data_IF_786845810741
#
_entry.id   IF_786845810741
#
_cell.length_a   1.000
_cell.length_b   1.000
_cell.length_c   1.000
_cell.angle_alpha   90.00
_cell.angle_beta   90.00
_cell.angle_gamma   90.00
#
_symmetry.space_group_name_H-M   'P 1'
#
loop_
_entity.id
_entity.type
_entity.pdbx_description
1 polymer ?
#
# COMPACT_ATOMS: atom_id res chain seq x y z
N UNK A 1 22.51 3.37 33.44
CA UNK A 1 23.24 3.62 32.28
C UNK A 1 23.47 2.70 31.55
N UNK A 2 23.53 1.20 31.53
CA UNK A 2 23.94 -0.03 30.44
C UNK A 2 22.79 -0.32 30.18
N UNK A 3 21.38 -0.26 30.69
CA UNK A 3 20.59 -1.07 30.54
C UNK A 3 19.89 0.02 29.33
N UNK A 4 20.01 1.26 29.32
CA UNK A 4 19.67 2.10 28.24
C UNK A 4 20.14 2.06 26.97
N UNK A 5 21.11 1.79 27.00
CA UNK A 5 22.25 1.40 25.65
C UNK A 5 21.60 0.27 24.53
N UNK A 6 21.56 -0.80 25.34
CA UNK A 6 21.75 -1.58 25.12
C UNK A 6 19.96 -1.68 24.45
N UNK A 7 19.05 -0.91 24.87
CA UNK A 7 17.15 -1.12 24.72
C UNK A 7 17.35 -0.73 23.08
N UNK A 8 18.43 0.44 22.81
CA UNK A 8 18.43 1.45 21.86
C UNK A 8 18.80 0.94 20.59
N UNK A 9 19.84 -0.18 21.15
CA UNK A 9 20.68 -0.86 20.14
C UNK A 9 19.72 -1.52 19.55
N UNK A 10 19.07 -2.74 20.55
CA UNK A 10 17.86 -3.56 20.14
C UNK A 10 16.54 -3.13 19.27
N UNK A 11 16.60 -2.28 19.48
CA UNK A 11 15.73 -1.38 18.74
C UNK A 11 15.85 -0.82 16.97
N UNK A 12 17.09 -0.53 17.35
CA UNK A 12 18.14 0.21 16.14
C UNK A 12 18.00 -1.14 14.91
N UNK A 13 18.08 -2.02 15.92
CA UNK A 13 18.77 -3.73 15.22
C UNK A 13 17.50 -4.26 14.86
N UNK A 14 16.16 -4.10 15.43
CA UNK A 14 14.58 -4.23 14.99
C UNK A 14 13.62 -3.67 13.53
N UNK A 15 14.71 -2.12 13.63
CA UNK A 15 14.42 -1.63 12.45
C UNK A 15 15.23 -1.67 11.00
N UNK A 16 16.37 -1.98 11.43
CA UNK A 16 17.22 -3.16 10.49
C UNK A 16 16.70 -4.54 9.77
N UNK A 17 16.18 -4.66 10.35
CA UNK A 17 15.88 -6.26 10.16
C UNK A 17 14.07 -6.15 9.56
N UNK A 18 13.43 -5.29 9.98
CA UNK A 18 12.23 -4.93 9.39
C UNK A 18 11.97 -4.17 7.88
N UNK A 19 12.86 -3.69 7.79
CA UNK A 19 13.19 -2.55 7.03
C UNK A 19 13.89 -3.57 5.61
N UNK A 20 14.43 -4.53 6.10
CA UNK A 20 15.37 -5.34 5.48
C UNK A 20 14.45 -6.56 4.94
N UNK A 21 13.67 -7.03 5.58
CA UNK A 21 12.61 -7.91 5.14
C UNK A 21 11.65 -7.28 4.20
N UNK A 22 11.21 -6.44 4.27
CA UNK A 22 10.35 -5.14 3.62
C UNK A 22 11.07 -5.20 2.14
N UNK A 23 11.85 -4.51 2.50
CA UNK A 23 12.44 -4.07 1.22
C UNK A 23 12.66 -5.80 0.32
N UNK A 24 13.39 -6.67 0.78
CA UNK A 24 13.75 -7.99 -0.09
C UNK A 24 11.94 -8.51 -0.02
N UNK A 25 10.85 -8.26 0.38
CA UNK A 25 9.58 -8.62 -0.49
C UNK A 25 8.83 -7.85 -1.08
N UNK A 26 9.08 -6.87 -0.96
CA UNK A 26 8.86 -6.04 -2.16
C UNK A 26 9.41 -5.72 -3.40
N UNK A 27 10.69 -6.10 -3.15
CA UNK A 27 11.35 -6.22 -4.39
C UNK A 27 10.99 -7.14 -5.53
N UNK A 28 10.77 -7.87 -4.69
CA UNK A 28 10.05 -9.69 -5.29
C UNK A 28 8.67 -9.33 -5.66
N UNK A 29 7.75 -8.75 -5.15
CA UNK A 29 6.24 -8.11 -5.58
C UNK A 29 6.70 -6.92 -6.61
N UNK A 30 7.61 -6.11 -7.12
CA UNK A 30 8.10 -5.40 -8.07
C UNK A 30 8.49 -5.84 -9.19
N UNK A 31 9.60 -7.03 -8.92
CA UNK A 31 9.95 -7.37 -9.60
C UNK A 31 8.83 -8.43 -10.57
N UNK A 32 7.56 -8.86 -9.78
CA UNK A 32 6.82 -9.88 -10.33
C UNK A 32 5.41 -8.87 -10.98
N UNK A 33 4.90 -7.65 -10.55
CA UNK A 33 3.46 -6.73 -10.78
C UNK A 33 4.15 -6.18 -11.99
N UNK A 34 4.89 -5.30 -10.98
CA UNK A 34 5.61 -4.00 -12.31
C UNK A 34 6.26 -4.11 -13.25
N UNK A 35 6.49 -5.46 -13.63
CA UNK A 35 7.32 -6.43 -14.67
C UNK A 35 6.23 -6.59 -15.62
N UNK A 36 5.58 -7.17 -14.97
CA UNK A 36 4.20 -7.74 -15.96
C UNK A 36 3.45 -6.44 -16.26
N UNK A 37 2.73 -5.58 -15.36
CA UNK A 37 1.87 -4.49 -15.94
C UNK A 37 2.76 -3.84 -17.13
N UNK A 38 4.39 -3.31 -17.13
CA UNK A 38 5.24 -3.07 -18.04
C UNK A 38 4.94 -3.51 -19.24
N UNK A 39 4.96 -5.39 -19.07
CA UNK A 39 4.52 -6.37 -20.42
C UNK A 39 3.27 -6.39 -21.35
N UNK A 40 2.27 -6.04 -20.35
CA UNK A 40 0.87 -6.31 -20.97
C UNK A 40 0.19 -5.09 -21.30
N UNK A 41 0.24 -4.61 -22.39
CA UNK A 41 -0.54 -3.52 -22.79
C UNK A 41 -1.73 -3.42 -21.81
N UNK A 42 -2.97 -4.43 -21.74
CA UNK A 42 -3.70 -4.33 -21.59
C UNK A 42 -3.98 -3.70 -19.80
N UNK A 43 -2.93 -4.01 -19.14
CA UNK A 43 -3.40 -4.04 -18.00
C UNK A 43 -2.44 -2.31 -17.84
N UNK A 44 -1.49 -1.66 -18.72
CA UNK A 44 -1.11 -0.26 -18.63
C UNK A 44 -2.49 0.35 -19.01
N UNK A 45 -3.25 0.36 -19.56
CA UNK A 45 -4.32 1.01 -19.75
C UNK A 45 -5.58 0.77 -18.42
N UNK A 46 -5.64 0.13 -17.41
CA UNK A 46 -6.53 0.07 -16.60
C UNK A 46 -5.67 1.11 -15.19
N UNK A 47 -6.13 2.43 -14.99
CA UNK A 47 -5.58 3.06 -13.71
C UNK A 47 -5.56 2.40 -12.45
N UNK A 48 -5.81 1.79 -11.92
CA UNK A 48 -5.58 0.74 -10.50
C UNK A 48 -4.56 -0.02 -10.95
N UNK A 49 -4.35 -0.58 -11.91
CA UNK A 49 -2.77 -1.28 -11.97
C UNK A 49 -1.62 -0.11 -12.34
N UNK A 50 -1.79 1.02 -12.92
CA UNK A 50 -0.93 2.31 -13.11
C UNK A 50 -0.20 2.80 -11.68
N UNK A 51 -1.76 2.55 -10.42
CA UNK A 51 -1.51 3.24 -9.65
C UNK A 51 -0.44 1.94 -8.72
N UNK A 52 -1.04 1.17 -8.77
CA UNK A 52 -0.27 -0.17 -8.08
C UNK A 52 1.22 -0.06 -7.93
N UNK A 53 1.54 -0.13 -9.54
CA UNK A 53 2.75 0.33 -9.46
C UNK A 53 3.38 1.32 -9.46
N UNK A 54 2.78 2.42 -9.54
CA UNK A 54 3.63 3.81 -8.60
C UNK A 54 3.26 3.50 -6.79
N UNK A 55 2.69 2.71 -6.23
CA UNK A 55 2.67 2.80 -5.12
C UNK A 55 3.74 1.33 -4.42
N UNK A 56 4.18 0.37 -5.47
CA UNK A 56 5.21 -0.61 -5.51
C UNK A 56 6.27 0.01 -5.34
N UNK A 57 6.49 0.89 -6.19
CA UNK A 57 8.10 1.60 -6.96
C UNK A 57 8.42 2.31 -5.33
N UNK A 58 7.73 3.63 -5.42
CA UNK A 58 7.46 4.31 -4.50
C UNK A 58 7.44 3.60 -2.78
N UNK A 59 7.36 2.64 -2.32
CA UNK A 59 7.14 1.69 -1.38
C UNK A 59 8.58 0.75 -1.45
N UNK A 60 9.07 0.62 -2.66
CA UNK A 60 10.43 -0.17 -2.86
C UNK A 60 11.42 1.07 -2.18
N UNK A 61 11.36 1.92 -2.77
CA UNK A 61 12.30 3.22 -2.52
C UNK A 61 12.36 3.48 -1.35
N UNK A 62 11.41 3.65 -0.78
CA UNK A 62 11.11 3.64 0.96
C UNK A 62 11.89 2.71 1.55
N UNK A 63 11.65 1.76 1.53
CA UNK A 63 11.90 0.63 2.46
C UNK A 63 13.58 0.51 2.04
N UNK A 64 14.05 0.64 0.81
CA UNK A 64 15.75 0.63 0.64
C UNK A 64 16.18 1.51 0.99
N UNK A 65 16.08 2.32 1.22
CA UNK A 65 16.24 4.00 2.07
C UNK A 65 16.33 3.81 3.30
N UNK A 66 15.05 3.49 3.83
CA UNK A 66 14.89 2.89 5.47
C UNK A 66 16.16 2.20 5.73
N UNK A 67 16.22 0.63 4.87
CA UNK A 67 17.53 -0.20 5.19
C UNK A 67 18.95 0.65 5.32
N UNK A 68 19.21 1.24 4.48
CA UNK A 68 20.30 2.05 4.61
C UNK A 68 20.61 2.98 5.25
N UNK A 69 19.40 3.27 5.57
CA UNK A 69 19.72 4.52 6.96
C UNK A 69 19.60 4.03 8.19
N UNK A 70 19.12 2.95 8.59
CA UNK A 70 19.34 2.09 9.76
C UNK A 70 20.87 1.31 10.05
N UNK A 71 21.09 1.03 8.85
CA UNK A 71 22.00 0.02 8.64
C UNK A 71 23.15 1.11 8.94
N UNK A 72 23.29 1.99 8.46
CA UNK A 72 24.28 3.62 8.89
C UNK A 72 24.80 3.51 10.33
N UNK A 73 23.11 3.04 10.53
CA UNK A 73 23.25 4.21 11.92
C UNK A 73 23.55 2.79 13.12
N UNK A 74 23.19 1.24 12.63
CA UNK A 74 23.64 0.45 13.08
C UNK A 74 25.11 -0.24 13.52
N UNK A 75 25.63 0.58 12.06
CA UNK A 75 27.04 0.29 11.79
C UNK A 75 27.80 1.38 12.66
N UNK A 76 27.58 2.43 12.82
CA UNK A 76 27.97 3.65 12.72
C UNK A 76 28.89 4.18 12.10
N UNK A 77 28.50 4.24 11.34
CA UNK A 77 28.93 4.84 9.90
C UNK A 77 29.00 6.14 9.71
N UNK A 78 29.98 6.97 9.75
CA UNK A 78 29.68 8.23 9.55
C UNK A 78 29.68 8.67 8.25
N UNK A 79 28.62 8.73 8.09
CA UNK A 79 28.37 10.03 6.16
C UNK A 79 28.56 11.40 6.37
N UNK A 80 28.83 11.71 4.77
CA UNK A 80 28.58 13.18 4.39
C UNK A 80 27.66 13.51 4.87
N UNK A 81 27.43 14.95 5.08
CA UNK A 81 25.97 16.00 5.09
C UNK A 81 25.05 15.78 4.22
N UNK A 82 25.82 15.65 2.52
CA UNK A 82 25.19 16.00 1.62
C UNK A 82 24.33 14.55 1.10
N UNK A 83 25.10 12.96 1.87
CA UNK A 83 24.35 11.94 1.57
C UNK A 83 23.66 11.56 3.10
N UNK A 84 23.50 12.34 4.20
CA UNK A 84 22.42 12.07 5.29
C UNK A 84 21.05 13.52 4.71
N UNK A 85 21.36 14.61 3.86
CA UNK A 85 20.19 15.42 3.60
C UNK A 85 19.85 14.73 2.32
N UNK A 86 20.36 14.00 1.36
CA UNK A 86 19.96 13.02 0.09
C UNK A 86 18.86 12.04 0.79
N UNK A 87 19.65 11.51 1.75
CA UNK A 87 18.89 9.96 2.48
C UNK A 87 17.32 10.56 2.69
N UNK A 88 17.49 11.73 4.03
CA UNK A 88 16.36 12.36 4.55
C UNK A 88 15.41 12.76 3.01
N UNK A 89 15.48 13.48 2.13
CA UNK A 89 14.99 14.02 1.27
C UNK A 89 14.33 12.47 0.29
N UNK A 90 14.78 11.66 0.40
CA UNK A 90 14.30 10.69 -0.78
C UNK A 90 13.25 9.66 -0.28
N UNK A 91 13.27 9.50 1.44
CA UNK A 91 12.71 8.89 2.50
C UNK A 91 11.29 9.31 2.83
N UNK A 92 11.63 11.13 2.45
CA UNK A 92 10.02 11.71 3.12
C UNK A 92 9.29 11.97 1.52
N UNK A 93 10.27 12.65 0.80
CA UNK A 93 9.56 12.17 -0.51
C UNK A 93 9.00 11.16 -1.21
N UNK A 94 9.61 9.64 -1.23
CA UNK A 94 8.68 8.61 -0.98
C UNK A 94 7.67 8.24 0.01
N UNK A 95 7.59 8.80 1.07
CA UNK A 95 6.98 8.15 1.72
C UNK A 95 5.52 8.94 2.29
N UNK A 96 5.60 10.61 1.21
CA UNK A 96 4.61 11.53 1.00
C UNK A 96 3.84 10.86 -0.39
N UNK A 97 4.78 10.28 -1.55
CA UNK A 97 4.06 9.83 -2.50
C UNK A 97 3.24 8.27 -2.06
N UNK A 98 3.79 7.83 -1.18
CA UNK A 98 2.75 6.25 -0.70
C UNK A 98 1.38 6.95 -0.42
N UNK A 99 1.67 8.12 0.15
CA UNK A 99 0.43 8.50 0.67
C UNK A 99 -0.41 9.48 0.08
N UNK A 100 -0.01 9.89 -1.16
CA UNK A 100 -0.31 10.77 -2.21
C UNK A 100 -1.35 9.63 -3.13
N UNK A 101 -0.69 8.67 -3.45
CA UNK A 101 -0.73 7.33 -4.22
C UNK A 101 -1.87 6.87 -3.27
N UNK A 102 -1.73 6.21 -2.49
CA UNK A 102 -3.35 5.82 -1.56
C UNK A 102 -4.38 6.76 -2.19
N UNK A 103 -4.10 8.11 -1.73
CA UNK A 103 -5.27 8.82 -2.09
C UNK A 103 -5.66 8.87 -3.24
N UNK A 104 -5.10 8.97 -4.13
CA UNK A 104 -5.53 8.63 -5.59
C UNK A 104 -5.98 7.58 -5.65
N UNK A 105 -5.80 6.49 -5.43
CA UNK A 105 -6.54 4.72 -5.47
C UNK A 105 -7.67 5.11 -4.80
N UNK A 106 -8.25 6.09 -3.75
CA UNK A 106 -9.16 6.04 -2.80
C UNK A 106 -10.00 6.96 -3.95
N UNK A 107 -9.68 7.77 -4.19
CA UNK A 107 -10.50 9.12 -5.61
C UNK A 107 -10.95 8.53 -6.39
N UNK A 108 -9.82 7.70 -7.23
CA UNK A 108 -9.97 6.65 -8.29
C UNK A 108 -11.49 5.84 -8.00
N UNK A 109 -11.41 5.07 -6.67
CA UNK A 109 -12.63 4.04 -6.59
C UNK A 109 -13.66 5.07 -6.42
N UNK A 110 -13.86 5.95 -5.38
CA UNK A 110 -14.87 6.85 -5.53
C UNK A 110 -15.45 7.33 -6.98
N UNK A 111 -14.78 7.87 -8.08
CA UNK A 111 -14.88 8.27 -8.44
C UNK A 111 -16.05 7.05 -9.82
N UNK A 112 -15.53 6.02 -9.86
CA UNK A 112 -15.55 4.97 -10.54
C UNK A 112 -16.67 4.44 -10.11
N UNK A 113 -17.05 4.59 -8.43
CA UNK A 113 -19.00 4.08 -8.27
C UNK A 113 -19.80 5.11 -7.97
N UNK A 114 -19.04 6.47 -7.86
CA UNK A 114 -20.30 7.29 -7.92
C UNK A 114 -20.50 8.00 -8.96
N UNK A 115 -19.89 8.00 -10.07
CA UNK A 115 -19.88 8.74 -11.11
C UNK A 115 -19.33 7.84 -12.25
N UNK A 116 -20.31 6.63 -12.43
CA UNK A 116 -19.83 5.64 -13.73
C UNK A 116 -19.70 6.23 -15.01
N UNK A 117 -20.86 7.38 -15.24
CA UNK A 117 -20.83 7.65 -16.87
C UNK A 117 -19.92 8.69 -17.44
N UNK A 118 -19.44 9.69 -16.41
CA UNK A 118 -18.28 10.71 -16.06
C UNK A 118 -16.95 9.95 -16.52
N UNK A 119 -16.78 9.02 -15.39
CA UNK A 119 -15.60 8.40 -15.23
C UNK A 119 -15.17 7.64 -16.64
N UNK A 120 -15.92 7.16 -17.26
CA UNK A 120 -15.75 6.84 -18.68
C UNK A 120 -15.30 7.32 -19.97
N UNK A 121 -15.98 9.03 -19.69
CA UNK A 121 -15.66 9.73 -20.32
C UNK A 121 -14.20 10.55 -20.19
N UNK A 122 -14.12 10.98 -18.86
CA UNK A 122 -12.62 11.43 -18.34
C UNK A 122 -11.36 10.80 -18.37
N UNK A 123 -11.53 8.99 -17.93
CA UNK A 123 -10.37 8.59 -18.00
C UNK A 123 -9.78 8.14 -18.76
N UNK A 124 -9.11 9.14 -20.18
CA UNK A 124 -8.24 8.60 -21.10
C UNK A 124 -6.80 7.75 -20.69
N UNK A 125 -6.74 7.21 -21.28
CA UNK A 125 -5.22 5.84 -20.96
C UNK A 125 -4.12 6.31 -20.58
N UNK A 126 -3.87 8.05 -20.61
CA UNK A 126 -2.74 8.56 -19.72
C UNK A 126 -2.94 9.16 -19.12
N UNK A 127 -4.32 9.23 -18.34
CA UNK A 127 -4.48 9.88 -17.01
C UNK A 127 -4.01 9.49 -16.27
N UNK A 128 -4.00 8.35 -15.68
CA UNK A 128 -3.47 7.44 -14.63
C UNK A 128 -1.61 7.64 -14.49
N UNK A 129 -1.03 7.58 -15.56
CA UNK A 129 0.14 7.89 -15.64
C UNK A 129 0.78 9.44 -15.10
N UNK A 130 0.25 10.40 -15.87
CA UNK A 130 0.56 11.60 -15.55
C UNK A 130 -0.61 11.89 -13.90
N UNK A 131 -0.99 11.16 -13.15
CA UNK A 131 -1.30 11.18 -11.71
C UNK A 131 0.18 10.85 -10.85
N UNK A 132 0.62 9.33 -11.46
CA UNK A 132 1.90 9.19 -10.96
C UNK A 132 2.64 10.14 -10.68
N UNK A 133 3.07 10.70 -11.81
CA UNK A 133 4.35 12.06 -11.95
C UNK A 133 3.50 12.72 -11.50
N UNK A 134 2.43 13.46 -10.97
CA UNK A 134 2.05 14.47 -10.56
C UNK A 134 2.25 14.51 -8.94
N UNK A 135 1.94 13.21 -8.40
CA UNK A 135 2.23 12.53 -7.10
C UNK A 135 3.62 12.59 -6.66
N UNK A 136 4.66 12.47 -7.26
CA UNK A 136 5.89 12.30 -7.12
C UNK A 136 6.71 14.31 -6.99
N UNK A 137 6.05 14.64 -8.09
CA UNK A 137 6.26 16.38 -8.19
C UNK A 137 5.64 17.21 -6.82
N UNK A 138 4.45 16.98 -6.31
CA UNK A 138 3.66 17.32 -5.47
C UNK A 138 4.51 16.69 -3.90
N UNK A 139 4.85 15.24 -3.83
CA UNK A 139 5.37 14.77 -2.80
C UNK A 139 6.87 15.42 -2.49
N UNK A 140 7.65 16.00 -3.50
CA UNK A 140 8.97 16.41 -3.47
C UNK A 140 8.87 17.92 -2.96
N UNK A 141 7.71 18.47 -2.67
CA UNK A 141 7.79 20.33 -2.64
C UNK A 141 8.17 20.01 -1.22
N UNK A 142 7.47 19.67 -0.20
CA UNK A 142 7.66 19.27 0.99
C UNK A 142 9.41 19.14 1.39
N UNK A 143 10.14 17.98 1.27
CA UNK A 143 11.37 18.33 1.56
C UNK A 143 12.05 19.63 0.85
N UNK A 144 11.85 19.87 -0.31
CA UNK A 144 12.29 20.90 -1.51
C UNK A 144 12.64 22.39 -0.57
N UNK A 145 11.45 22.54 -0.08
CA UNK A 145 10.84 23.85 0.85
C UNK A 145 12.10 23.86 1.87
N UNK A 146 12.29 22.75 2.75
CA UNK A 146 12.74 22.55 4.12
C UNK A 146 14.26 22.70 3.46
N UNK A 147 14.86 22.16 2.49
CA UNK A 147 16.21 22.81 1.95
C UNK A 147 16.27 24.12 1.76
N UNK A 148 15.98 24.77 1.44
CA UNK A 148 15.80 26.06 1.16
C UNK A 148 16.01 27.04 1.93
N UNK A 149 15.19 26.05 3.33
CA UNK A 149 15.05 27.47 4.64
C UNK A 149 16.40 26.79 5.56
N UNK A 150 16.89 25.53 5.57
CA UNK A 150 17.84 25.10 6.18
C UNK A 150 19.17 25.49 5.97
N UNK A 151 19.76 26.15 4.40
CA UNK A 151 21.06 26.19 3.77
C UNK A 151 21.66 27.28 4.69
N UNK A 152 21.19 28.04 5.35
CA UNK A 152 22.05 28.86 6.65
C UNK A 152 23.21 28.69 7.52
N UNK A 153 23.29 27.30 8.23
CA UNK A 153 23.97 27.35 9.79
C UNK A 153 24.46 26.15 10.27
N UNK A 154 24.38 24.98 9.96
CA UNK A 154 24.93 23.64 10.67
C UNK A 154 25.96 22.48 9.68
N UNK A 155 27.24 22.17 10.41
CA UNK A 155 28.04 21.59 10.03
C UNK A 155 27.43 19.93 9.83
N UNK A 156 26.41 19.57 10.54
CA UNK A 156 26.55 18.12 10.51
C UNK A 156 24.98 17.81 10.60
N UNK A 157 24.83 16.60 10.12
CA UNK A 157 23.45 16.05 10.21
C UNK A 157 22.68 15.51 11.09
N UNK A 158 21.83 15.94 12.05
CA UNK A 158 21.54 16.14 13.09
C UNK A 158 20.12 15.36 13.02
N UNK A 159 19.44 14.23 13.67
CA UNK A 159 17.96 13.99 14.07
C UNK A 159 16.99 14.91 13.96
N UNK A 160 17.72 16.17 14.55
CA UNK A 160 16.62 17.10 14.64
C UNK A 160 16.12 17.85 12.97
N UNK A 161 17.31 17.42 12.18
CA UNK A 161 16.59 18.10 10.75
C UNK A 161 15.30 16.83 10.56
N UNK A 162 15.17 15.87 11.39
CA UNK A 162 14.03 15.34 10.94
C UNK A 162 12.76 15.72 11.42
N UNK A 163 12.72 16.17 12.09
CA UNK A 163 11.19 17.25 12.81
C UNK A 163 11.29 18.23 12.08
N UNK A 164 12.09 18.75 11.20
CA UNK A 164 11.77 20.44 10.59
C UNK A 164 10.95 19.92 9.36
N UNK A 165 9.93 20.91 9.45
CA UNK A 165 8.50 20.43 8.58
C UNK A 165 7.37 19.86 8.92
N UNK A 166 7.78 19.33 10.37
CA UNK A 166 6.34 18.75 10.99
C UNK A 166 5.00 19.15 10.68
N UNK A 167 4.86 20.41 10.51
CA UNK A 167 3.40 21.46 10.65
C UNK A 167 3.00 20.92 9.05
N UNK A 168 3.92 21.08 7.81
CA UNK A 168 3.54 20.24 6.58
C UNK A 168 3.41 19.38 6.32
N UNK A 169 4.37 18.19 6.84
CA UNK A 169 4.00 16.72 6.80
C UNK A 169 3.06 16.48 7.25
N UNK A 170 2.01 17.24 8.66
CA UNK A 170 0.96 17.09 9.73
C UNK A 170 -0.51 17.32 8.88
N UNK A 171 0.03 18.71 8.16
CA UNK A 171 -0.80 19.10 6.95
C UNK A 171 -1.23 17.91 6.16
N UNK A 172 -0.30 17.68 5.53
CA UNK A 172 -0.09 16.59 3.99
C UNK A 172 -1.24 15.32 4.60
N UNK A 173 -0.78 15.12 5.69
CA UNK A 173 -1.01 13.64 6.41
C UNK A 173 -2.67 13.92 6.33
N UNK A 174 -2.86 14.65 7.04
CA UNK A 174 -4.58 15.31 7.84
C UNK A 174 -5.16 15.51 6.91
N UNK A 175 -4.60 16.15 5.14
CA UNK A 175 -5.55 16.36 4.16
C UNK A 175 -5.91 14.98 3.42
N UNK A 176 -4.83 14.39 2.67
CA UNK A 176 -5.03 12.95 2.24
C UNK A 176 -6.09 12.11 3.25
N UNK A 177 -5.70 12.14 4.74
CA UNK A 177 -6.60 11.09 5.51
C UNK A 177 -8.14 11.59 4.98
N UNK A 178 -8.57 12.88 5.17
CA UNK A 178 -9.75 13.37 5.46
C UNK A 178 -10.16 13.02 3.80
N UNK A 179 -9.30 13.41 2.96
CA UNK A 179 -9.88 13.07 1.37
C UNK A 179 -10.25 11.79 1.17
N UNK A 180 -9.23 10.73 1.99
CA UNK A 180 -9.97 9.45 1.84
C UNK A 180 -10.89 8.72 2.67
N UNK A 181 -10.93 9.51 3.39
CA UNK A 181 -12.33 9.10 4.64
C UNK A 181 -13.65 9.30 3.94
N UNK A 182 -13.58 11.03 3.67
CA UNK A 182 -14.55 11.13 2.71
C UNK A 182 -14.88 10.61 1.56
N UNK A 183 -13.79 9.97 0.91
CA UNK A 183 -14.16 8.93 -0.22
C UNK A 183 -14.98 7.26 0.11
N UNK A 184 -14.09 6.97 1.46
CA UNK A 184 -14.69 5.82 1.59
C UNK A 184 -16.27 5.94 1.80
N UNK A 185 -16.11 7.47 2.61
CA UNK A 185 -18.29 7.25 3.60
C UNK A 185 -18.78 7.59 2.56
N UNK A 186 -18.27 8.01 1.13
CA UNK A 186 -19.49 8.10 -0.20
C UNK A 186 -19.82 6.92 -0.68
N UNK A 187 -18.51 6.24 -0.89
CA UNK A 187 -18.55 4.79 -1.24
C UNK A 187 -19.23 3.85 -0.74
N UNK A 188 -19.53 3.96 0.58
CA UNK A 188 -20.66 2.80 1.24
C UNK A 188 -22.16 3.76 1.36
N UNK A 189 -22.24 4.89 1.51
CA UNK A 189 -23.30 5.46 1.05
C UNK A 189 -24.10 5.21 -0.41
N UNK A 190 -23.11 5.28 -1.35
CA UNK A 190 -23.57 4.70 -2.83
C UNK A 190 -23.98 3.52 -2.97
N UNK A 191 -23.07 2.41 -2.13
CA UNK A 191 -23.48 1.31 -1.66
C UNK A 191 -24.23 0.43 -1.48
N UNK A 192 -24.71 1.09 -0.10
CA UNK A 192 -26.00 0.78 0.08
C UNK A 192 -27.58 1.51 -0.28
N UNK A 193 -27.10 2.68 -1.43
CA UNK A 193 -28.16 2.92 -2.02
C UNK A 193 -28.47 1.86 -2.88
N UNK A 194 -27.39 1.68 -3.87
CA UNK A 194 -27.48 0.58 -4.45
C UNK A 194 -27.85 -1.27 -4.04
N UNK A 195 -28.47 -1.05 -3.06
CA UNK A 195 -28.48 -2.19 -2.07
C UNK A 195 -27.51 -3.24 -2.40
N UNK A 196 -26.31 -3.00 -2.61
CA UNK A 196 -25.03 -4.00 -2.53
C UNK A 196 -24.49 -4.29 -1.28
N UNK A 197 -24.70 -3.09 -0.27
CA UNK A 197 -23.93 -3.30 0.95
C UNK A 197 -25.42 -3.93 1.92
N UNK A 198 -25.83 -5.15 1.64
CA UNK A 198 -26.80 -6.12 2.41
C UNK A 198 -26.12 -6.80 2.98
N UNK A 199 -26.92 -7.50 3.94
CA UNK A 199 -26.25 -8.85 4.87
C UNK A 199 -26.45 -9.71 4.06
N UNK A 200 -27.09 -9.83 3.19
CA UNK A 200 -26.80 -10.89 2.22
C UNK A 200 -25.85 -11.08 1.35
N UNK A 201 -25.23 -9.73 0.49
CA UNK A 201 -23.83 -9.47 0.18
C UNK A 201 -22.92 -9.14 0.53
N UNK A 202 -22.72 -10.50 1.57
CA UNK A 202 -21.14 -10.81 2.33
C UNK A 202 -20.24 -10.92 1.35
N UNK A 203 -19.81 -10.91 0.65
CA UNK A 203 -18.91 -10.79 -0.62
C UNK A 203 -18.12 -9.49 -0.81
N UNK A 204 -19.40 -8.41 -1.14
CA UNK A 204 -19.08 -6.87 -1.51
C UNK A 204 -18.57 -6.48 -0.12
N UNK A 205 -19.66 -6.15 1.36
CA UNK A 205 -18.95 -5.99 2.59
C UNK A 205 -17.51 -6.42 2.89
N UNK A 206 -17.37 -7.65 2.78
CA UNK A 206 -15.77 -7.85 2.79
C UNK A 206 -14.77 -7.62 2.51
N UNK A 207 -15.05 -7.46 0.74
CA UNK A 207 -14.04 -6.65 -0.24
C UNK A 207 -14.08 -5.12 0.43
N UNK A 208 -15.09 -4.64 0.92
CA UNK A 208 -14.72 -3.07 1.26
C UNK A 208 -14.35 -2.56 2.60
N UNK A 209 -14.40 -4.17 3.68
CA UNK A 209 -13.47 -3.89 5.01
C UNK A 209 -12.70 -4.16 5.16
N UNK A 210 -11.63 -5.33 3.86
CA UNK A 210 -10.49 -5.35 3.51
C UNK A 210 -9.47 -4.09 2.98
N UNK A 211 -10.77 -3.58 2.13
CA UNK A 211 -9.94 -1.83 1.59
C UNK A 211 -9.82 -1.22 2.69
N UNK A 212 -11.11 -0.98 3.61
CA UNK A 212 -10.90 -0.19 4.79
C UNK A 212 -10.37 -0.66 6.07
N UNK A 213 -9.56 -1.84 6.06
CA UNK A 213 -8.61 -2.44 7.02
C UNK A 213 -6.91 -1.91 6.58
N UNK A 214 -6.89 -2.17 5.32
CA UNK A 214 -5.63 -1.74 4.27
C UNK A 214 -5.30 0.04 4.93
N UNK A 215 -6.29 0.41 4.48
CA UNK A 215 -6.44 1.67 4.54
C UNK A 215 -6.28 2.32 6.21
N UNK A 216 -7.06 1.49 6.85
CA UNK A 216 -6.74 1.77 8.57
C UNK A 216 -5.34 1.56 9.39
N UNK A 217 -4.86 0.90 8.63
CA UNK A 217 -3.28 -0.08 8.63
C UNK A 217 -2.51 1.31 8.16
N UNK A 218 -2.89 1.84 7.36
CA UNK A 218 -1.61 3.25 6.74
C UNK A 218 -1.90 4.23 7.34
N UNK A 219 -3.18 5.04 8.16
CA UNK A 219 -3.79 6.19 9.17
C UNK A 219 -3.30 5.68 10.12
N UNK A 220 -3.34 4.76 10.80
CA UNK A 220 -3.34 3.75 12.09
C UNK A 220 -1.61 4.80 12.76
N UNK A 221 -0.37 4.57 11.83
CA UNK A 221 0.71 5.10 12.40
C UNK A 221 0.50 6.29 12.22
N UNK A 222 0.32 7.30 11.68
CA UNK A 222 0.10 8.44 11.45
C UNK A 222 -0.37 9.34 12.50
N UNK A 223 -1.45 8.26 13.09
CA UNK A 223 -2.39 8.96 13.75
C UNK A 223 -1.43 8.43 15.50
N UNK A 224 -1.01 7.53 15.63
CA UNK A 224 -0.21 6.69 16.95
C UNK A 224 0.77 8.08 17.09
N UNK A 225 1.66 8.57 15.63
CA UNK A 225 2.72 9.23 15.96
C UNK A 225 2.49 10.66 16.29
N UNK A 226 1.02 11.23 16.24
CA UNK A 226 0.85 12.63 16.41
C UNK A 226 0.10 12.38 18.09
N UNK A 227 -0.21 11.24 18.04
CA UNK A 227 -1.48 11.68 20.04
C UNK A 227 0.15 11.62 20.59
N UNK A 228 1.45 10.86 20.20
CA UNK A 228 2.40 10.39 21.10
C UNK A 228 3.00 11.46 21.17
N UNK A 229 3.24 12.81 20.09
CA UNK A 229 3.56 14.03 19.89
C UNK A 229 3.10 15.21 20.98
N UNK A 230 1.37 14.71 20.60
CA UNK A 230 0.54 15.59 22.06
C UNK A 230 0.96 15.10 23.72
N UNK A 231 1.15 14.04 23.62
CA UNK A 231 0.99 13.62 24.99
C UNK A 231 2.81 13.97 25.69
N UNK A 232 3.69 13.66 24.67
CA UNK A 232 5.15 14.37 24.81
C UNK A 232 5.56 15.81 25.22
N UNK A 233 3.86 16.83 24.52
CA UNK A 233 4.25 18.21 24.46
C UNK A 233 3.40 18.04 26.08
N UNK A 234 2.58 17.53 26.31
CA UNK A 234 2.01 17.47 27.54
C UNK A 234 2.64 17.31 29.22
N UNK A 235 3.74 16.41 28.47
CA UNK A 235 4.87 16.06 29.70
C UNK A 235 4.39 14.45 30.45
N UNK A 236 3.13 13.91 29.69
CA UNK A 236 2.46 12.62 30.18
C UNK A 236 3.63 11.15 29.07
N UNK A 237 4.77 11.66 28.63
CA UNK A 237 4.57 10.24 28.27
C UNK A 237 6.72 10.75 28.62
N UNK A 238 7.45 9.95 28.71
CA UNK A 238 8.98 9.83 28.54
C UNK A 238 9.34 9.77 26.87
N UNK A 239 10.77 9.90 26.78
CA UNK A 239 11.22 9.41 25.34
C UNK A 239 11.45 8.12 25.53
N UNK A 240 11.79 7.41 26.26
CA UNK A 240 12.20 6.10 25.97
C UNK A 240 10.51 5.02 25.34
N UNK A 241 9.51 5.68 26.41
CA UNK A 241 8.22 4.90 25.65
C UNK A 241 7.73 5.77 24.43
N UNK A 242 7.87 6.94 23.90
CA UNK A 242 7.39 7.52 22.70
C UNK A 242 9.08 6.60 21.92
N UNK A 243 9.87 5.69 21.69
CA UNK A 243 10.40 5.70 21.18
C UNK A 243 9.93 4.10 20.73
N UNK A 244 9.96 3.21 21.87
CA UNK A 244 9.21 1.85 21.84
C UNK A 244 8.12 1.59 20.50
N UNK A 245 6.99 2.53 21.51
CA UNK A 245 6.12 3.04 20.38
C UNK A 245 6.17 3.03 19.31
N UNK A 246 6.97 4.03 18.53
CA UNK A 246 7.51 4.58 17.15
C UNK A 246 8.40 3.11 16.54
N UNK A 247 8.92 2.46 17.20
CA UNK A 247 9.37 1.08 16.54
C UNK A 247 8.34 -0.35 16.60
N UNK A 248 7.73 -0.31 17.12
CA UNK A 248 6.53 -1.09 17.36
C UNK A 248 5.28 -0.74 16.09
N UNK A 249 4.99 0.56 15.75
CA UNK A 249 4.42 1.38 14.98
C UNK A 249 5.11 1.05 13.59
N UNK A 250 6.48 1.32 13.18
CA UNK A 250 7.23 0.96 12.31
C UNK A 250 7.18 -0.46 11.55
N UNK A 251 7.10 -1.33 12.41
CA UNK A 251 7.21 -3.03 12.49
C UNK A 251 5.75 -3.01 11.77
N UNK A 252 4.79 -2.95 12.33
CA UNK A 252 3.08 -2.74 11.98
C UNK A 252 3.50 -2.05 10.49
N UNK A 253 3.46 -0.87 10.16
CA UNK A 253 3.79 -0.31 8.92
C UNK A 253 4.55 -0.92 8.31
N UNK A 254 5.73 -2.20 8.16
CA UNK A 254 6.19 -2.38 6.98
C UNK A 254 5.56 -3.71 6.91
N UNK A 255 4.90 -4.45 8.29
CA UNK A 255 4.36 -5.45 7.56
C UNK A 255 3.12 -5.12 7.17
N UNK A 256 2.27 -4.08 7.12
CA UNK A 256 1.01 -3.42 6.45
C UNK A 256 1.50 -3.18 4.48
N UNK A 257 2.98 -2.66 4.52
CA UNK A 257 3.45 -2.33 3.25
C UNK A 257 3.72 -3.80 2.40
N UNK A 258 4.09 -4.74 2.78
CA UNK A 258 4.78 -6.35 2.10
C UNK A 258 2.86 -7.02 1.95
N UNK A 259 2.02 -6.25 2.66
CA UNK A 259 0.69 -7.10 2.52
C UNK A 259 -0.13 -6.43 1.03
N UNK A 260 0.60 -5.09 1.31
CA UNK A 260 0.03 -3.76 -0.36
C UNK A 260 -0.37 -4.44 -1.60
N UNK A 261 0.88 -4.95 -2.01
CA UNK A 261 0.42 -5.76 -3.02
C UNK A 261 0.09 -6.95 -3.48
N UNK A 262 -0.52 -7.76 -2.28
CA UNK A 262 -1.70 -8.88 -2.31
C UNK A 262 -2.97 -8.26 -2.41
N UNK A 263 -3.09 -7.27 -1.72
CA UNK A 263 -4.93 -6.42 -1.65
C UNK A 263 -4.82 -5.90 -2.84
N UNK A 264 -3.85 -5.02 -2.97
CA UNK A 264 -4.22 -4.16 -4.48
C UNK A 264 -4.24 -4.23 -5.61
N UNK A 265 -2.80 -5.52 -5.76
CA UNK A 265 -2.72 -5.95 -7.30
C UNK A 265 -3.23 -7.54 -7.21
N UNK A 266 -2.29 -8.67 -6.43
CA UNK A 266 -2.64 -9.94 -6.96
C UNK A 266 -4.17 -10.87 -7.24
N UNK A 267 -5.26 -10.18 -6.22
CA UNK A 267 -6.61 -9.82 -5.40
C UNK A 267 -7.09 -9.88 -7.16
N UNK A 268 -6.94 -9.27 -7.97
CA UNK A 268 -7.11 -9.01 -9.36
C UNK A 268 -7.02 -9.90 -10.21
N UNK A 269 -8.16 -10.68 -10.65
CA UNK A 269 -8.10 -11.86 -11.91
C UNK A 269 -7.61 -11.43 -13.30
N UNK A 270 -7.22 -10.52 -13.61
CA UNK A 270 -7.10 -9.74 -15.02
C UNK A 270 -5.41 -9.55 -14.67
N UNK A 271 -4.51 -9.52 -13.48
CA UNK A 271 -3.21 -9.45 -12.94
C UNK A 271 -3.07 -10.67 -12.61
N UNK A 272 -3.52 -11.67 -12.12
CA UNK A 272 -3.17 -13.06 -11.96
C UNK A 272 -3.33 -13.62 -12.69
N UNK A 273 -4.32 -13.87 -13.68
CA UNK A 273 -4.05 -14.69 -15.02
C UNK A 273 -2.75 -14.52 -15.49
N UNK A 274 -2.42 -12.80 -16.19
CA UNK A 274 -1.05 -13.13 -17.03
C UNK A 274 -0.11 -13.37 -15.97
N UNK A 275 -0.01 -13.20 -14.59
CA UNK A 275 1.15 -14.15 -13.85
C UNK A 275 1.47 -15.32 -14.02
N UNK A 276 -0.12 -16.10 -13.83
CA UNK A 276 0.04 -17.65 -14.17
C UNK A 276 0.45 -17.93 -15.50
N UNK A 277 0.41 -17.18 -16.42
CA UNK A 277 1.05 -17.30 -17.92
C UNK A 277 2.51 -17.31 -18.08
N UNK A 278 2.89 -16.29 -17.25
CA UNK A 278 4.42 -16.02 -17.16
C UNK A 278 5.13 -16.46 -16.18
N UNK A 279 4.54 -16.69 -14.98
CA UNK A 279 5.31 -17.25 -14.18
C UNK A 279 4.56 -18.68 -13.33
N UNK A 280 4.46 -19.86 -14.09
CA UNK A 280 3.52 -21.14 -13.33
C UNK A 280 4.22 -21.70 -12.07
N UNK A 281 5.35 -22.05 -12.14
CA UNK A 281 5.93 -22.19 -11.07
C UNK A 281 5.65 -21.51 -9.57
N UNK A 282 6.02 -20.01 -9.52
CA UNK A 282 5.78 -18.77 -8.83
C UNK A 282 4.37 -18.64 -8.49
N UNK A 283 3.28 -18.62 -9.68
CA UNK A 283 2.32 -18.75 -9.39
C UNK A 283 1.51 -19.41 -8.31
N UNK A 284 2.06 -20.98 -8.83
CA UNK A 284 1.43 -22.43 -7.77
C UNK A 284 1.82 -21.79 -6.48
N UNK A 285 2.88 -21.12 -5.91
CA UNK A 285 3.48 -20.90 -4.64
C UNK A 285 2.54 -19.67 -4.43
N UNK A 286 2.49 -18.43 -4.78
CA UNK A 286 1.65 -17.31 -4.61
C UNK A 286 0.02 -18.03 -4.48
N UNK A 287 -0.45 -19.11 -5.02
CA UNK A 287 -1.61 -19.56 -5.15
C UNK A 287 -2.18 -20.02 -3.15
N UNK A 288 -1.37 -20.30 -2.76
CA UNK A 288 -1.36 -20.91 -1.13
C UNK A 288 -1.61 -19.66 -0.26
N UNK A 289 -0.86 -18.54 -0.27
CA UNK A 289 -0.92 -16.85 0.00
C UNK A 289 -2.12 -16.62 -0.21
N UNK A 290 -2.38 -16.35 -1.57
CA UNK A 290 -3.46 -15.64 -2.53
C UNK A 290 -5.15 -16.91 -2.35
N UNK A 291 -5.05 -17.89 -2.14
CA UNK A 291 -6.31 -18.88 -1.37
C UNK A 291 -6.69 -18.42 0.09
N UNK A 292 -5.89 -18.28 0.84
CA UNK A 292 -5.60 -17.61 2.42
C UNK A 292 -6.53 -16.52 2.24
N UNK A 293 -5.70 -15.31 1.86
CA UNK A 293 -6.61 -14.05 1.60
C UNK A 293 -7.53 -13.87 0.71
N UNK A 294 -8.14 -15.08 -0.01
CA UNK A 294 -9.32 -14.70 -1.20
C UNK A 294 -10.39 -15.92 -0.10
N UNK A 295 -9.66 -17.08 0.74
CA UNK A 295 -10.94 -17.60 1.70
C UNK A 295 -11.38 -16.81 2.62
N UNK A 296 -10.50 -15.63 3.31
CA UNK A 296 -11.58 -14.42 4.44
C UNK A 296 -11.78 -13.83 3.47
N UNK A 297 -12.15 -13.35 2.42
CA UNK A 297 -12.61 -12.49 1.42
C UNK A 297 -14.26 -13.52 1.04
N UNK A 298 -13.89 -14.89 0.29
CA UNK A 298 -14.93 -15.18 -0.58
C UNK A 298 -14.90 -16.93 -0.21
N UNK A 299 -15.54 -17.50 0.78
CA UNK A 299 -15.98 -18.84 0.54
C UNK A 299 -16.39 -19.71 -0.30
N UNK A 300 -17.54 -19.14 -0.93
CA UNK A 300 -18.09 -19.91 -1.45
C UNK A 300 -18.14 -20.07 -3.08
N UNK A 301 -17.18 -19.81 -3.75
CA UNK A 301 -16.60 -19.77 -5.07
C UNK A 301 -16.52 -20.88 -5.64
N UNK A 302 -15.53 -22.01 -4.36
CA UNK A 302 -15.19 -23.32 -5.09
C UNK A 302 -16.65 -24.08 -4.90
N UNK A 303 -18.03 -23.72 -4.69
CA UNK A 303 -19.24 -24.99 -4.69
C UNK A 303 -19.64 -24.24 -6.35
N UNK A 304 -19.71 -23.25 -6.11
CA UNK A 304 -20.29 -23.04 -7.90
C UNK A 304 -19.57 -23.48 -9.42
N UNK A 305 -18.54 -23.52 -9.15
CA UNK A 305 -17.49 -24.30 -10.37
C UNK A 305 -17.89 -25.60 -9.94
N UNK A 306 -18.06 -26.47 -9.06
CA UNK A 306 -18.19 -27.95 -9.14
C UNK A 306 -19.86 -27.87 -9.45
N UNK A 307 -20.83 -27.03 -9.44
CA UNK A 307 -22.10 -27.06 -9.66
C UNK A 307 -21.64 -27.08 -11.14
N UNK A 308 -21.44 -26.00 -11.85
CA UNK A 308 -21.55 -25.49 -12.94
C UNK A 308 -20.64 -27.05 -13.75
N UNK A 309 -19.68 -27.53 -12.87
CA UNK A 309 -18.77 -28.66 -13.80
C UNK A 309 -20.03 -29.66 -13.99
N UNK A 310 -20.72 -30.16 -12.75
CA UNK A 310 -22.09 -30.92 -12.80
C UNK A 310 -23.30 -30.64 -13.60
N UNK A 311 -23.33 -29.81 -14.23
CA UNK A 311 -24.56 -29.38 -14.25
C UNK A 311 -24.19 -29.35 -16.15
N UNK A 312 -22.84 -29.27 -16.47
CA UNK A 312 -22.70 -29.10 -17.99
C UNK A 312 -22.45 -30.67 -18.18
N UNK A 313 -22.04 -32.09 -17.27
CA UNK A 313 -21.75 -32.88 -17.34
C UNK A 313 -23.65 -33.55 -17.37
N UNK A 314 -24.35 -33.19 -16.82
CA UNK A 314 -25.63 -33.80 -16.40
C UNK A 314 -26.26 -33.57 -18.10
N UNK A 315 -26.18 -32.20 -18.37
CA UNK A 315 -26.86 -31.87 -19.80
C UNK A 315 -26.26 -32.54 -21.05
N UNK A 316 -24.69 -32.91 -21.04
CA UNK A 316 -24.05 -33.83 -22.06
C UNK A 316 -24.20 -34.88 -22.18
N UNK A 317 -24.46 -35.47 -20.36
CA UNK A 317 -24.91 -37.00 -20.65
C UNK A 317 -26.63 -36.99 -20.76
N UNK A 318 -27.48 -36.53 -20.58
CA UNK A 318 -29.20 -36.06 -21.14
C UNK A 318 -29.23 -35.93 -22.35
N UNK A 319 -28.19 -35.11 -23.20
CA UNK A 319 -28.52 -35.18 -24.82
C UNK A 319 -27.73 -36.31 -25.70
N UNK A 320 -26.94 -37.11 -24.74
CA UNK A 320 -26.70 -38.34 -25.61
C UNK A 320 -27.28 -39.62 -25.33
N UNK A 321 -28.34 -39.77 -24.58
CA UNK A 321 -29.61 -40.73 -24.37
C UNK A 321 -30.81 -40.52 -25.27
N UNK A 322 -31.05 -38.89 -25.49
CA UNK A 322 -32.10 -38.48 -26.00
C UNK A 322 -32.10 -38.75 -27.64
N UNK A 323 -30.50 -38.69 -28.06
CA UNK A 323 -30.14 -38.81 -29.61
C UNK A 323 -29.94 -40.91 -29.76
N UNK A 324 -30.35 -41.53 -28.46
CA UNK A 324 -30.02 -42.90 -29.15
C UNK A 324 -31.86 -43.22 -28.59
N UNK A 325 -32.69 -42.65 -28.53
CA UNK A 325 -34.12 -42.89 -28.78
C UNK A 325 -34.98 -42.67 -29.81
N UNK A 326 -34.21 -42.24 -30.67
CA UNK A 326 -35.36 -41.50 -32.24
C UNK A 326 -34.86 -42.56 -33.45
N UNK A 327 -34.88 -43.57 -33.29
CA UNK A 327 -34.19 -44.58 -34.36
C UNK A 327 -35.60 -45.96 -34.37
#
# INVERSE_FOLDING_TARGET
MTNNTTTSEAYTALRVWASAVSFIILAFFNLVINWTILREERLRNYARFVLVFYLLSSALVYFAVCFGFYLQIYLEIQTSKSTCVALITILTTSASNNLLTLTAMALDRYCAICFPLKYGSICFKQWPWLIGILTWAVASIIPLTLFLKDSKEERFCRREQLKQGEIQKILLISICTALILYSYVRILMEGKRLGVLNRRNRVACKTIALHGAQLAVYILPNFISFVLHVLQTKGLLSIEEKEQFAVFNFVFFSLAQCIAPIVYGLRKEELLEQLYQRFPCLSFRLKSVLEWTISLTHPQRHSQTRERKLTSETLITGLADVSQTSV
#
